data_IF_643525026479
#
_entry.id   IF_643525026479
#
_cell.length_a   1.000
_cell.length_b   1.000
_cell.length_c   1.000
_cell.angle_alpha   90.00
_cell.angle_beta   90.00
_cell.angle_gamma   90.00
#
_symmetry.space_group_name_H-M   'P 1'
#
loop_
_entity.id
_entity.type
_entity.pdbx_description
1 polymer ?
#
# COMPACT_ATOMS: atom_id res chain seq x y z
N UNK A 1 2.70 22.03 12.12
CA UNK A 1 2.15 20.55 11.84
C UNK A 1 3.01 19.90 11.43
N UNK A 2 3.64 18.02 11.57
CA UNK A 2 4.54 17.65 11.58
C UNK A 2 4.09 16.85 10.25
N UNK A 3 5.04 16.75 9.60
CA UNK A 3 4.92 16.10 8.33
C UNK A 3 5.35 14.56 8.08
N UNK A 4 4.65 13.33 7.81
CA UNK A 4 5.02 12.08 8.25
C UNK A 4 5.13 11.82 6.38
N UNK A 5 6.30 11.19 6.07
CA UNK A 5 6.56 11.12 4.89
C UNK A 5 6.41 9.61 4.50
N UNK A 6 5.97 8.59 3.86
CA UNK A 6 5.40 7.13 3.92
C UNK A 6 5.17 6.72 2.70
N UNK A 7 5.47 5.53 2.10
CA UNK A 7 5.74 4.37 1.12
C UNK A 7 4.00 3.30 1.28
N UNK A 8 3.77 3.34 -0.10
CA UNK A 8 2.66 2.02 0.14
C UNK A 8 2.88 1.52 -1.65
N UNK A 9 2.88 0.34 -1.00
CA UNK A 9 2.85 -0.40 -2.15
C UNK A 9 1.74 -1.20 -2.92
N UNK A 10 1.07 -0.77 -4.31
CA UNK A 10 -0.31 -1.17 -4.85
C UNK A 10 0.55 -2.56 -5.47
N UNK A 11 0.32 -3.70 -4.49
CA UNK A 11 1.12 -4.96 -4.94
C UNK A 11 -0.72 -5.31 -6.02
N UNK A 12 0.09 -5.64 -7.50
CA UNK A 12 -0.68 -6.35 -7.86
C UNK A 12 -0.43 -7.65 -8.32
N UNK A 13 -1.36 -8.29 -9.15
CA UNK A 13 -1.27 -9.77 -9.40
C UNK A 13 0.41 -9.67 -10.86
N UNK A 14 0.14 -8.68 -11.44
CA UNK A 14 1.00 -8.45 -12.43
C UNK A 14 0.98 -7.35 -13.10
N UNK A 15 2.49 -6.48 -13.14
CA UNK A 15 2.43 -4.80 -13.45
C UNK A 15 1.61 -4.89 -15.32
N UNK A 16 1.84 -5.78 -15.94
CA UNK A 16 1.15 -5.49 -17.30
C UNK A 16 -0.22 -5.81 -17.80
N UNK A 17 -0.72 -6.85 -16.76
CA UNK A 17 -1.48 -7.19 -16.31
C UNK A 17 -2.57 -7.00 -15.21
N UNK A 18 -3.17 -5.90 -14.35
CA UNK A 18 -3.81 -6.09 -13.37
C UNK A 18 -4.79 -6.00 -12.99
N UNK A 19 -5.07 -7.41 -12.56
CA UNK A 19 -6.35 -8.11 -12.11
C UNK A 19 -7.32 -8.40 -10.98
N UNK A 20 -5.86 -7.86 -9.93
CA UNK A 20 -6.06 -8.40 -8.58
C UNK A 20 -5.01 -7.24 -8.17
N UNK A 21 -5.23 -6.54 -7.02
CA UNK A 21 -4.40 -5.90 -6.29
C UNK A 21 -4.39 -6.15 -4.20
N UNK A 22 -3.53 -6.42 -3.91
CA UNK A 22 -3.16 -6.55 -2.26
C UNK A 22 -3.61 -5.80 -1.46
N UNK A 23 -4.59 -6.48 -0.94
CA UNK A 23 -4.83 -5.25 0.60
C UNK A 23 -4.80 -6.02 2.07
N UNK A 24 -4.13 -5.13 3.00
CA UNK A 24 -4.25 -5.78 4.30
C UNK A 24 -5.12 -5.10 5.41
N UNK A 25 -5.43 -5.91 6.31
CA UNK A 25 -6.50 -5.25 7.12
C UNK A 25 -5.80 -4.97 8.51
N UNK A 26 -5.45 -3.65 9.23
CA UNK A 26 -4.74 -2.79 10.27
C UNK A 26 -5.07 -3.64 11.28
N UNK A 27 -4.24 -4.33 12.48
CA UNK A 27 -4.74 -5.76 13.24
C UNK A 27 -4.19 -4.66 14.48
N UNK A 28 -4.25 -3.47 14.49
CA UNK A 28 -3.56 -2.58 15.58
C UNK A 28 -3.75 -0.91 15.55
N UNK A 29 -3.53 -0.39 16.86
CA UNK A 29 -3.67 1.02 16.78
C UNK A 29 -5.15 1.57 16.59
N UNK A 30 -5.11 2.91 16.26
CA UNK A 30 -6.32 4.09 16.56
C UNK A 30 -7.45 3.69 15.02
N UNK A 31 -6.95 3.12 13.68
CA UNK A 31 -7.60 2.24 12.78
C UNK A 31 -7.86 1.11 12.48
N UNK A 32 -7.60 0.09 13.85
CA UNK A 32 -7.55 -1.09 13.84
C UNK A 32 -9.10 -1.78 13.32
N UNK A 33 -8.69 -2.34 11.97
CA UNK A 33 -9.88 -3.18 11.17
C UNK A 33 -10.16 -2.26 9.72
N UNK A 34 -9.15 -1.14 9.43
CA UNK A 34 -9.09 -0.84 8.45
C UNK A 34 -8.17 -1.31 7.10
N UNK A 35 -8.91 -1.30 6.20
CA UNK A 35 -8.15 -1.85 5.28
C UNK A 35 -6.74 -0.95 4.61
N UNK A 36 -6.05 -1.17 4.01
CA UNK A 36 -4.50 -0.57 3.41
C UNK A 36 -3.98 -1.03 2.23
N UNK A 37 -2.74 -0.21 1.65
CA UNK A 37 -1.93 -0.59 1.35
C UNK A 37 -1.01 -0.90 2.04
N UNK A 38 0.07 -2.08 1.69
CA UNK A 38 1.13 -2.49 2.65
C UNK A 38 2.25 -1.39 2.34
N UNK A 39 2.95 -0.97 3.82
CA UNK A 39 4.20 0.33 3.40
C UNK A 39 4.49 0.18 5.10
N UNK A 40 5.08 1.53 4.82
CA UNK A 40 5.43 2.68 6.07
C UNK A 40 6.37 3.53 6.01
N UNK A 41 7.40 4.07 6.84
CA UNK A 41 7.88 5.16 6.83
C UNK A 41 9.31 5.58 6.03
N UNK A 42 9.10 6.33 4.90
CA UNK A 42 10.52 6.45 4.70
C UNK A 42 11.55 7.10 5.57
N UNK A 43 13.09 6.01 5.53
CA UNK A 43 13.95 6.50 6.23
C UNK A 43 15.51 7.19 5.82
N UNK A 44 15.70 7.78 6.54
CA UNK A 44 16.75 8.93 5.83
C UNK A 44 17.86 8.14 5.53
N UNK A 45 17.94 8.60 4.34
CA UNK A 45 18.93 8.15 3.02
C UNK A 45 18.36 7.00 1.98
N UNK A 46 17.02 6.67 2.35
CA UNK A 46 16.29 6.06 1.30
C UNK A 46 15.82 7.39 0.72
N UNK A 47 15.51 6.18 -1.02
CA UNK A 47 14.89 6.72 -1.59
C UNK A 47 13.26 5.97 -2.00
N UNK A 48 12.20 6.61 -2.23
CA UNK A 48 10.84 6.38 -1.50
C UNK A 48 10.50 4.83 -2.00
N UNK A 49 11.30 4.11 -3.87
CA UNK A 49 11.39 2.83 -4.25
C UNK A 49 11.94 1.84 -3.29
N UNK A 50 13.10 2.00 -2.67
CA UNK A 50 14.25 2.01 -1.63
C UNK A 50 13.41 1.61 -0.52
N UNK A 51 12.57 2.16 -0.13
CA UNK A 51 11.45 2.37 1.35
C UNK A 51 10.69 1.22 1.15
N UNK A 52 10.17 0.94 -0.18
CA UNK A 52 8.87 0.57 -0.91
C UNK A 52 9.47 -1.42 -0.34
N UNK A 53 10.66 -1.31 -1.23
CA UNK A 53 11.36 -2.63 -0.96
C UNK A 53 11.62 -3.10 0.21
N UNK A 54 12.40 -2.25 1.59
CA UNK A 54 12.37 -2.71 2.83
C UNK A 54 11.27 -3.22 3.08
N UNK A 55 10.00 -1.89 3.67
CA UNK A 55 9.10 -2.23 3.97
C UNK A 55 8.12 -3.41 3.53
N UNK A 56 7.96 -3.93 2.23
CA UNK A 56 7.08 -5.56 2.42
C UNK A 56 7.89 -6.30 2.42
N UNK A 57 10.02 -5.86 2.50
CA UNK A 57 10.75 -7.19 2.72
C UNK A 57 10.27 -7.63 4.72
N UNK A 58 10.03 -6.04 5.06
CA UNK A 58 9.77 -6.40 6.68
C UNK A 58 8.27 -7.10 7.09
N UNK A 59 7.28 -6.66 6.21
CA UNK A 59 6.28 -6.71 6.52
C UNK A 59 5.68 -8.30 6.35
N UNK A 60 5.86 -8.54 4.87
CA UNK A 60 5.42 -9.25 4.04
C UNK A 60 6.82 -11.13 4.02
N UNK A 61 7.82 -10.44 4.23
CA UNK A 61 8.71 -11.65 3.84
C UNK A 61 8.87 -11.73 2.43
N UNK A 62 8.60 -10.32 1.08
CA UNK A 62 8.93 -11.04 -0.13
C UNK A 62 9.21 -9.92 -0.58
N UNK A 63 10.11 -10.50 -1.66
CA UNK A 63 11.02 -9.29 -2.67
C UNK A 63 9.80 -8.79 -3.81
N UNK A 64 9.45 -7.20 -3.86
CA UNK A 64 9.00 -6.71 -5.16
C UNK A 64 9.64 -6.03 -6.33
N UNK A 65 9.20 -6.31 -7.11
CA UNK A 65 9.62 -5.55 -8.23
C UNK A 65 8.24 -4.09 -8.55
N UNK A 66 9.14 -2.65 -7.83
CA UNK A 66 8.42 -1.60 -7.91
C UNK A 66 8.44 -0.91 -9.68
N UNK A 67 7.31 -0.54 -9.93
CA UNK A 67 6.89 -0.12 -10.98
C UNK A 67 6.16 1.34 -10.89
N UNK A 68 5.42 2.08 -11.81
CA UNK A 68 5.34 3.48 -11.98
C UNK A 68 4.60 4.22 -10.51
N UNK A 69 5.07 5.19 -10.33
CA UNK A 69 4.05 5.75 -9.08
C UNK A 69 2.49 6.15 -9.48
N UNK A 70 1.87 5.20 -8.81
CA UNK A 70 0.14 5.53 -9.04
C UNK A 70 -0.03 7.12 -8.94
N UNK A 71 0.14 7.36 -7.47
CA UNK A 71 0.05 8.88 -6.96
C UNK A 71 0.67 8.92 -5.58
N UNK A 72 0.86 10.49 -5.29
CA UNK A 72 1.41 10.56 -4.39
C UNK A 72 -0.04 11.54 -3.30
N UNK A 73 -0.47 11.05 -2.24
CA UNK A 73 -1.08 11.20 -1.58
C UNK A 73 -0.74 12.46 -0.07
N UNK A 74 -1.77 12.91 -0.27
CA UNK A 74 -1.51 14.60 1.03
C UNK A 74 -2.66 13.99 1.67
N UNK A 75 -2.54 13.72 3.06
CA UNK A 75 -3.48 13.76 4.06
C UNK A 75 -3.19 14.68 5.39
N UNK A 76 -4.25 15.38 5.55
CA UNK A 76 -4.36 16.01 6.78
C UNK A 76 -5.25 14.98 7.89
N UNK A 77 -4.44 14.33 9.02
CA UNK A 77 -5.14 13.98 10.44
C UNK A 77 -4.87 14.89 11.30
N UNK A 78 -5.56 15.10 12.18
CA UNK A 78 -5.65 15.83 13.39
C UNK A 78 -4.24 16.02 13.97
N UNK A 79 -3.62 15.09 14.29
CA UNK A 79 -2.09 14.92 14.89
C UNK A 79 -0.72 15.49 13.64
N UNK A 80 -1.29 15.33 12.09
CA UNK A 80 -0.27 15.57 11.39
C UNK A 80 -0.43 15.32 9.90
N UNK A 81 0.51 15.76 9.35
CA UNK A 81 0.03 15.68 7.50
C UNK A 81 0.77 14.63 7.34
N UNK A 82 0.09 13.60 6.35
CA UNK A 82 0.87 12.55 5.86
C UNK A 82 0.93 12.62 4.28
N UNK A 83 2.19 12.33 4.00
CA UNK A 83 2.94 12.52 2.29
C UNK A 83 2.88 10.85 2.12
N UNK A 84 1.87 10.47 1.08
CA UNK A 84 2.15 8.96 1.18
C UNK A 84 2.32 8.88 -0.35
N UNK A 85 3.71 8.31 -1.07
CA UNK A 85 3.83 8.26 -2.36
C UNK A 85 3.18 6.50 -2.43
N UNK A 86 2.43 6.20 -3.32
CA UNK A 86 2.16 4.53 -3.74
C UNK A 86 2.60 4.48 -5.24
N UNK A 87 3.05 3.32 -5.09
CA UNK A 87 3.86 2.39 -6.34
C UNK A 87 2.97 1.22 -6.78
N UNK A 88 3.24 0.90 -8.07
CA UNK A 88 2.69 -0.53 -8.69
C UNK A 88 3.58 -1.41 -8.41
N UNK A 89 3.78 -2.46 -7.67
CA UNK A 89 4.71 -3.35 -7.75
C UNK A 89 4.19 -4.99 -7.86
N UNK A 90 4.97 -5.82 -7.87
CA UNK A 90 4.73 -7.14 -8.28
C UNK A 90 5.38 -8.43 -7.73
N UNK A 91 5.36 -9.27 -7.02
CA UNK A 91 6.08 -10.10 -6.23
C UNK A 91 7.30 -10.74 -7.19
N UNK A 92 8.37 -10.03 -7.19
CA UNK A 92 9.75 -10.54 -7.19
C UNK A 92 9.96 -12.00 -7.39
N UNK A 93 10.19 -12.47 -5.61
CA UNK A 93 10.62 -13.82 -5.04
C UNK A 93 9.95 -13.53 -3.83
N UNK A 94 9.37 -15.09 -3.39
CA UNK A 94 9.14 -15.09 -1.62
C UNK A 94 7.74 -15.07 -2.44
N UNK A 95 7.06 -15.16 -1.20
CA UNK A 95 5.10 -15.64 -0.63
C UNK A 95 5.12 -14.60 0.56
N UNK A 96 3.99 -13.63 -0.04
CA UNK A 96 3.36 -12.32 0.96
C UNK A 96 2.90 -13.34 2.53
N UNK A 97 3.79 -13.00 3.51
CA UNK A 97 3.10 -13.74 4.77
C UNK A 97 2.90 -12.28 5.20
N UNK A 98 1.74 -12.54 6.31
CA UNK A 98 1.63 -11.90 7.47
C UNK A 98 1.76 -11.86 9.02
N UNK A 99 2.70 -10.67 8.75
CA UNK A 99 3.56 -10.58 10.31
C UNK A 99 2.69 -9.70 11.43
N UNK A 100 2.14 -8.41 10.91
CA UNK A 100 1.54 -7.26 11.53
C UNK A 100 0.11 -7.29 11.25
N UNK A 101 -0.35 -7.69 10.39
CA UNK A 101 -1.73 -7.50 9.36
C UNK A 101 -2.71 -8.69 10.09
N UNK A 102 -3.72 -7.68 10.55
CA UNK A 102 -4.76 -8.77 10.94
C UNK A 102 -5.64 -9.92 9.73
N UNK A 103 -5.67 -9.08 8.40
CA UNK A 103 -6.35 -10.13 7.82
C UNK A 103 -5.77 -9.46 6.01
N UNK A 104 -5.33 -10.30 5.06
CA UNK A 104 -5.10 -9.66 3.63
C UNK A 104 -6.19 -11.00 2.84
N UNK A 105 -6.45 -9.53 1.51
CA UNK A 105 -7.69 -9.97 0.75
C UNK A 105 -6.71 -9.70 -1.09
N UNK A 106 -6.40 -10.53 -2.14
CA UNK A 106 -6.35 -10.33 -3.31
C UNK A 106 -7.71 -9.65 -3.82
N UNK A 107 -8.19 -8.42 -4.35
CA UNK A 107 -8.98 -7.79 -4.45
C UNK A 107 -9.19 -7.61 -6.19
N UNK A 108 -10.09 -7.83 -6.58
CA UNK A 108 -10.39 -7.66 -8.16
C UNK A 108 -11.27 -6.12 -8.10
N UNK A 109 -11.25 -5.76 -9.34
CA UNK A 109 -11.70 -3.94 -9.78
C UNK A 109 -12.67 -4.00 -9.02
N UNK A 110 -13.99 -4.96 -9.53
CA UNK A 110 -15.38 -5.09 -8.73
C UNK A 110 -15.34 -5.27 -7.10
N UNK A 111 -14.29 -5.79 -6.59
CA UNK A 111 -14.02 -5.92 -4.93
C UNK A 111 -13.44 -4.74 -4.35
N UNK A 112 -13.27 -3.48 -5.01
CA UNK A 112 -12.48 -2.63 -4.38
C UNK A 112 -12.74 -2.01 -3.26
N UNK A 113 -14.50 -1.68 -3.41
CA UNK A 113 -15.47 -1.55 -2.66
C UNK A 113 -16.05 -1.97 -1.82
N UNK A 114 -15.63 -3.33 -1.44
CA UNK A 114 -15.86 -4.45 -0.40
C UNK A 114 -15.20 -4.62 0.53
N UNK A 115 -14.42 -3.81 1.15
CA UNK A 115 -13.41 -3.40 2.24
C UNK A 115 -13.58 -1.85 2.24
N UNK A 116 -13.62 -1.41 4.06
CA UNK A 116 -13.19 -0.27 4.17
C UNK A 116 -12.19 0.17 4.59
N UNK A 117 -11.77 1.32 3.71
CA UNK A 117 -10.20 2.02 3.29
C UNK A 117 -9.90 3.34 4.55
N UNK A 118 -9.28 3.17 4.68
CA UNK A 118 -8.45 3.92 5.83
C UNK A 118 -8.43 5.27 5.04
N UNK A 119 -8.67 6.25 5.47
CA UNK A 119 -8.88 7.76 4.99
C UNK A 119 -8.00 8.06 4.04
N UNK A 120 -6.77 7.99 3.90
CA UNK A 120 -5.47 7.81 3.22
C UNK A 120 -6.06 7.50 2.07
N UNK A 121 -6.07 6.24 2.10
CA UNK A 121 -6.30 5.32 0.79
C UNK A 121 -7.51 5.90 0.13
N UNK A 122 -8.73 6.09 0.90
CA UNK A 122 -9.50 6.46 -0.39
C UNK A 122 -9.17 6.94 -1.41
N UNK A 123 -8.36 7.98 -1.10
CA UNK A 123 -8.08 8.99 -2.09
C UNK A 123 -7.27 8.07 -3.35
N UNK A 124 -6.88 6.97 -3.14
CA UNK A 124 -5.81 5.86 -4.03
C UNK A 124 -6.98 5.28 -5.16
N UNK A 125 -8.13 5.13 -4.49
CA UNK A 125 -9.17 4.05 -4.69
C UNK A 125 -9.31 4.11 -6.38
N UNK A 126 -9.76 5.36 -7.04
CA UNK A 126 -10.45 6.10 -7.96
C UNK A 126 -9.77 5.84 -9.36
N UNK A 127 -8.13 5.99 -8.59
CA UNK A 127 -7.05 5.68 -9.82
C UNK A 127 -6.28 4.65 -9.95
N UNK A 128 -6.69 3.77 -8.87
CA UNK A 128 -6.06 2.13 -8.89
C UNK A 128 -7.10 1.15 -9.79
N UNK A 129 -8.56 1.51 -9.52
CA UNK A 129 -9.75 1.59 -10.32
C UNK A 129 -9.70 1.39 -11.87
N UNK A 130 -9.30 2.35 -12.42
CA UNK A 130 -8.92 3.28 -14.06
C UNK A 130 -8.08 2.39 -14.30
N UNK A 131 -6.70 1.80 -13.42
CA UNK A 131 -5.40 1.25 -14.18
C UNK A 131 -5.90 -0.63 -14.14
N UNK A 132 -6.72 -0.75 -13.56
CA UNK A 132 -7.47 -2.33 -13.17
C UNK A 132 -8.06 -2.67 -14.60
N UNK A 133 -8.00 -4.31 -14.84
CA UNK A 133 -8.46 -4.37 -16.06
C UNK A 133 -9.67 -5.48 -15.41
#
# INVERSE_FOLDING_TARGET
MKTIRVVAAGICDSIEHKTQIFSTARGYGEFKGGWEFPGGKIEAGETPQQAVVREIQEELDATVKVGDLIDTIEYDYPAFHLSMDCFWCEVASGELKLREAEAARWLTKEELDSVQWLPADVTLIDKIRKCME
#
